data_IF_042174904585
#
_entry.id   IF_042174904585
#
_cell.length_a   1.000
_cell.length_b   1.000
_cell.length_c   1.000
_cell.angle_alpha   90.00
_cell.angle_beta   90.00
_cell.angle_gamma   90.00
#
_symmetry.space_group_name_H-M   'P 1'
#
loop_
_entity.id
_entity.type
_entity.pdbx_description
1 polymer ?
#
# COMPACT_ATOMS: atom_id res chain seq x y z
N UNK A 1 -72.15 -25.48 23.28
CA UNK A 1 -72.10 -24.74 23.43
C UNK A 1 -70.83 -24.43 24.42
N UNK A 2 -69.84 -24.39 23.73
CA UNK A 2 -68.21 -23.90 24.50
C UNK A 2 -67.63 -24.20 23.37
N UNK A 3 -66.98 -23.03 23.25
CA UNK A 3 -66.02 -22.74 22.16
C UNK A 3 -64.27 -22.94 22.43
N UNK A 4 -64.05 -23.70 22.20
CA UNK A 4 -62.30 -23.51 22.41
C UNK A 4 -61.65 -23.04 21.27
N UNK A 5 -60.49 -22.31 21.48
CA UNK A 5 -59.95 -21.36 20.75
C UNK A 5 -58.89 -22.45 20.66
N UNK A 6 -57.99 -21.90 19.97
CA UNK A 6 -56.47 -23.04 19.53
C UNK A 6 -55.17 -22.04 20.14
N UNK A 7 -54.92 -23.13 20.34
CA UNK A 7 -53.51 -22.90 21.02
C UNK A 7 -52.29 -22.20 20.32
N UNK A 8 -51.40 -21.77 21.29
CA UNK A 8 -50.80 -20.87 20.16
C UNK A 8 -49.31 -21.42 19.77
N UNK A 9 -48.76 -20.84 19.12
CA UNK A 9 -47.61 -21.54 18.34
C UNK A 9 -46.37 -21.07 19.06
N UNK A 10 -45.70 -21.48 19.81
CA UNK A 10 -44.18 -21.16 20.82
C UNK A 10 -43.27 -21.18 19.45
N UNK A 11 -43.15 -19.65 19.21
CA UNK A 11 -42.09 -19.40 18.64
C UNK A 11 -40.28 -19.07 19.16
N UNK A 12 -39.77 -20.16 19.06
CA UNK A 12 -38.21 -19.72 19.75
C UNK A 12 -37.28 -18.85 19.08
N UNK A 13 -36.84 -18.10 19.93
CA UNK A 13 -35.92 -16.77 19.45
C UNK A 13 -34.55 -17.60 19.10
N UNK A 14 -34.30 -17.88 17.40
CA UNK A 14 -33.17 -17.57 17.19
C UNK A 14 -32.54 -16.38 17.98
N UNK A 15 -31.14 -16.81 18.38
CA UNK A 15 -30.14 -15.77 18.66
C UNK A 15 -29.80 -15.46 17.61
N UNK A 16 -30.11 -14.24 16.86
CA UNK A 16 -29.42 -13.66 16.21
C UNK A 16 -28.09 -12.82 16.22
N UNK A 17 -26.60 -13.51 16.11
CA UNK A 17 -25.69 -13.07 16.49
C UNK A 17 -25.85 -11.28 16.10
N UNK A 18 -25.78 -10.25 17.15
CA UNK A 18 -25.20 -9.52 17.02
C UNK A 18 -24.20 -9.48 16.09
N UNK A 19 -23.77 -9.08 14.98
CA UNK A 19 -22.91 -8.58 14.35
C UNK A 19 -22.15 -7.09 15.04
N UNK A 20 -21.60 -7.02 15.76
CA UNK A 20 -21.06 -5.89 15.69
C UNK A 20 -20.48 -4.84 14.63
N UNK A 21 -21.16 -4.18 13.71
CA UNK A 21 -20.55 -3.31 12.51
C UNK A 21 -20.15 -2.24 13.72
N UNK A 22 -18.62 -2.23 13.81
CA UNK A 22 -17.59 -1.63 13.97
C UNK A 22 -18.03 -0.57 12.80
N UNK A 23 -18.77 0.63 13.16
CA UNK A 23 -19.32 1.79 12.04
C UNK A 23 -17.79 2.49 12.87
N UNK A 24 -17.26 2.42 11.79
CA UNK A 24 -16.14 3.56 11.73
C UNK A 24 -16.69 4.46 11.36
N UNK A 25 -17.23 5.81 12.52
CA UNK A 25 -17.31 6.79 12.16
C UNK A 25 -16.27 7.74 11.74
N UNK A 26 -16.02 7.75 10.32
CA UNK A 26 -15.01 8.40 9.77
C UNK A 26 -15.68 10.30 10.09
N UNK A 27 -14.91 10.95 11.47
CA UNK A 27 -15.15 12.09 11.22
C UNK A 27 -14.49 12.76 10.37
N UNK A 28 -15.50 13.18 9.77
CA UNK A 28 -15.14 14.23 8.78
C UNK A 28 -13.96 15.41 8.82
N UNK A 29 -13.15 15.03 9.64
CA UNK A 29 -11.82 16.12 9.92
C UNK A 29 -11.38 16.31 8.83
N UNK A 30 -11.23 17.22 8.21
CA UNK A 30 -10.38 17.43 7.06
C UNK A 30 -9.65 17.01 6.70
N UNK A 31 -8.67 16.04 5.63
CA UNK A 31 -7.40 15.48 5.69
C UNK A 31 -6.87 16.45 6.01
N UNK A 32 -5.65 16.95 7.08
CA UNK A 32 -4.89 18.10 7.27
C UNK A 32 -3.31 17.26 7.11
N UNK A 33 -3.25 17.81 5.56
CA UNK A 33 -1.44 17.15 5.71
C UNK A 33 -0.86 18.45 6.00
N UNK A 34 -0.14 18.29 7.44
CA UNK A 34 0.54 18.75 8.19
C UNK A 34 1.92 18.95 7.33
N UNK A 35 2.73 18.30 7.02
CA UNK A 35 3.74 18.53 6.54
C UNK A 35 4.26 17.40 5.21
N UNK A 36 5.26 18.26 4.03
CA UNK A 36 5.46 17.62 3.10
C UNK A 36 7.19 17.33 3.38
N UNK A 37 7.79 16.11 2.76
CA UNK A 37 9.31 16.54 3.36
C UNK A 37 9.51 15.39 1.67
N UNK A 38 11.00 16.24 1.78
CA UNK A 38 11.25 15.94 -0.06
C UNK A 38 12.50 15.61 0.60
N UNK A 39 12.89 14.22 -0.42
CA UNK A 39 14.27 13.47 -0.33
C UNK A 39 15.08 13.80 -1.58
N UNK A 40 16.16 14.34 -1.63
CA UNK A 40 17.03 14.40 -2.99
C UNK A 40 17.60 12.45 -2.53
N UNK A 41 17.05 11.88 -3.93
CA UNK A 41 17.98 10.31 -3.40
C UNK A 41 19.08 10.57 -4.16
N UNK A 42 19.99 11.63 -4.08
CA UNK A 42 21.48 11.41 -4.19
C UNK A 42 21.99 12.07 -2.73
N UNK A 43 22.67 11.36 -2.28
CA UNK A 43 23.04 10.69 -1.07
C UNK A 43 23.92 11.80 -0.06
N UNK A 44 24.03 13.15 -0.06
CA UNK A 44 24.22 14.19 0.06
C UNK A 44 23.56 15.09 0.73
N UNK A 45 22.04 15.19 0.44
CA UNK A 45 21.27 16.78 0.65
C UNK A 45 20.77 16.02 1.87
N UNK A 46 20.64 16.53 2.28
CA UNK A 46 19.35 16.64 4.09
C UNK A 46 18.12 16.73 3.87
N UNK A 47 17.00 15.63 3.91
CA UNK A 47 15.71 16.30 3.83
C UNK A 47 15.40 17.72 3.87
N UNK A 48 14.36 17.92 2.87
CA UNK A 48 13.73 19.11 2.96
C UNK A 48 12.44 18.99 3.82
N UNK A 49 11.80 19.93 4.82
CA UNK A 49 10.72 19.74 5.53
C UNK A 49 10.10 20.88 4.68
N UNK A 50 8.82 20.62 4.61
CA UNK A 50 7.84 21.83 3.80
C UNK A 50 6.86 22.15 4.75
N UNK A 51 6.03 23.34 4.53
CA UNK A 51 5.17 23.51 5.93
C UNK A 51 4.95 22.87 6.99
N UNK A 52 6.14 22.52 8.20
CA UNK A 52 5.87 22.04 9.59
C UNK A 52 5.08 22.54 10.37
N UNK A 53 4.26 21.99 11.20
CA UNK A 53 2.94 21.61 11.78
C UNK A 53 3.37 23.38 13.21
N UNK A 54 3.27 24.31 13.08
CA UNK A 54 3.40 25.29 14.23
C UNK A 54 4.35 26.22 13.27
N UNK A 55 5.01 26.24 12.37
CA UNK A 55 5.54 27.25 11.79
C UNK A 55 4.90 28.56 10.69
N UNK A 56 3.43 27.58 10.22
CA UNK A 56 2.99 28.20 9.27
C UNK A 56 2.85 29.31 9.21
N UNK A 57 3.47 30.57 8.73
CA UNK A 57 3.92 31.63 8.72
C UNK A 57 5.08 32.76 8.59
N UNK A 58 5.86 31.98 8.96
CA UNK A 58 7.52 31.84 9.17
C UNK A 58 8.45 31.47 8.36
N UNK A 59 8.09 30.27 7.72
CA UNK A 59 9.18 29.16 7.00
C UNK A 59 9.53 30.26 5.82
N UNK A 60 10.63 30.47 5.31
CA UNK A 60 11.09 31.22 4.26
C UNK A 60 10.58 30.53 2.57
N UNK A 61 10.30 28.98 2.79
CA UNK A 61 9.65 28.08 1.69
C UNK A 61 7.77 27.60 2.24
N UNK A 62 7.06 28.14 1.50
CA UNK A 62 5.60 27.79 2.03
C UNK A 62 5.22 26.51 0.85
N UNK A 63 4.67 25.90 0.78
CA UNK A 63 3.73 25.04 0.10
C UNK A 63 2.33 25.77 -0.16
N UNK A 64 2.03 26.56 -1.20
CA UNK A 64 0.60 27.32 -1.57
C UNK A 64 -0.20 26.50 -2.04
N UNK A 65 0.46 25.51 -2.61
CA UNK A 65 -0.73 24.42 -3.08
C UNK A 65 -0.29 22.80 -3.92
N UNK A 66 -0.89 21.87 -4.01
CA UNK A 66 -0.50 20.58 -4.40
C UNK A 66 -1.48 20.03 -5.37
N UNK A 67 -0.69 20.18 -6.55
CA UNK A 67 -2.41 19.50 -7.19
C UNK A 67 -1.79 18.04 -7.43
N UNK A 68 -2.55 16.79 -7.94
CA UNK A 68 -2.59 15.82 -8.59
C UNK A 68 -2.34 14.69 -7.59
N UNK A 69 -2.75 15.09 -6.17
CA UNK A 69 -3.12 13.82 -4.73
C UNK A 69 -4.29 12.94 -4.78
N UNK A 70 -5.30 13.94 -5.68
CA UNK A 70 -6.32 12.70 -5.99
C UNK A 70 -5.99 11.45 -7.03
N UNK A 71 -6.85 10.39 -7.21
CA UNK A 71 -6.88 9.33 -7.99
C UNK A 71 -6.49 9.43 -9.29
N UNK A 72 -5.66 9.06 -9.62
CA UNK A 72 -5.02 9.31 -11.57
C UNK A 72 -6.44 8.92 -12.04
N UNK A 73 -6.84 9.31 -13.48
CA UNK A 73 -7.76 9.16 -14.07
C UNK A 73 -7.35 8.15 -14.87
N UNK A 74 -8.23 6.89 -14.91
CA UNK A 74 -7.57 5.58 -15.79
C UNK A 74 -7.89 5.50 -17.30
N UNK A 75 -7.18 5.09 -17.67
CA UNK A 75 -7.43 4.80 -19.54
C UNK A 75 -8.00 3.43 -19.62
N UNK A 76 -9.52 3.91 -19.84
CA UNK A 76 -10.63 2.48 -20.45
C UNK A 76 -10.83 2.51 -21.75
N UNK A 77 -10.09 1.24 -22.07
CA UNK A 77 -10.23 0.59 -23.81
C UNK A 77 -11.27 -0.25 -23.91
N UNK A 78 -11.96 0.25 -24.99
CA UNK A 78 -13.26 -0.53 -25.60
C UNK A 78 -13.26 -1.04 -26.78
N UNK A 79 -13.64 -1.96 -27.02
CA UNK A 79 -14.16 -2.57 -28.51
C UNK A 79 -15.66 -2.65 -28.85
N UNK A 80 -16.25 -1.89 -30.00
CA UNK A 80 -17.54 -2.48 -30.67
C UNK A 80 -17.89 -3.19 -30.62
N UNK A 81 -19.34 -3.70 -30.68
CA UNK A 81 -19.77 -4.83 -30.69
C UNK A 81 -19.93 -4.63 -31.79
N UNK A 82 -19.88 -5.94 -33.22
CA UNK A 82 -20.21 -5.41 -34.66
C UNK A 82 -21.74 -5.61 -35.02
N UNK A 83 -22.64 -6.11 -34.12
CA UNK A 83 -23.90 -6.68 -34.54
C UNK A 83 -25.42 -6.08 -33.13
N UNK A 84 -24.49 -5.18 -32.40
CA UNK A 84 -25.19 -4.71 -30.64
C UNK A 84 -25.02 -3.70 -30.67
N UNK A 85 -25.76 -2.75 -29.70
CA UNK A 85 -25.35 -1.62 -29.05
C UNK A 85 -24.79 -2.19 -27.55
N UNK A 86 -23.55 -1.08 -27.87
CA UNK A 86 -22.39 -1.13 -26.60
C UNK A 86 -20.90 -1.25 -26.89
N UNK A 87 -20.34 -1.43 -26.07
CA UNK A 87 -18.93 -1.78 -26.48
C UNK A 87 -18.16 -3.24 -25.44
N UNK A 88 -17.70 -3.92 -25.91
CA UNK A 88 -16.95 -4.61 -24.53
C UNK A 88 -15.11 -3.74 -24.39
N UNK A 89 -15.31 -4.18 -22.46
CA UNK A 89 -14.01 -3.93 -22.22
C UNK A 89 -13.22 -4.78 -22.47
N UNK A 90 -11.92 -3.90 -22.98
CA UNK A 90 -10.70 -4.77 -23.77
C UNK A 90 -9.60 -4.45 -22.44
N UNK A 91 -9.44 -3.62 -22.19
CA UNK A 91 -8.34 -2.85 -20.86
C UNK A 91 -8.54 -2.20 -20.12
N UNK A 92 -8.15 -1.98 -19.39
CA UNK A 92 -8.03 -0.64 -17.97
C UNK A 92 -6.51 -0.92 -17.36
N UNK A 93 -5.94 0.36 -17.59
CA UNK A 93 -5.07 1.00 -17.16
C UNK A 93 -5.12 1.88 -16.28
N UNK A 94 -4.15 2.14 -14.93
CA UNK A 94 -3.54 3.95 -14.43
C UNK A 94 -2.61 4.42 -15.05
N UNK A 95 -2.69 5.47 -15.94
CA UNK A 95 -1.01 5.87 -16.13
C UNK A 95 -0.50 6.44 -14.87
N UNK A 96 1.10 7.18 -15.12
CA UNK A 96 1.99 8.09 -13.95
C UNK A 96 1.38 9.08 -14.04
N UNK A 97 1.44 9.55 -12.67
CA UNK A 97 0.84 10.54 -11.76
C UNK A 97 1.58 11.57 -12.20
N UNK A 98 1.13 12.71 -12.75
CA UNK A 98 2.08 14.34 -12.17
C UNK A 98 1.23 14.98 -10.64
N UNK A 99 2.83 15.41 -9.87
CA UNK A 99 2.09 16.00 -8.72
C UNK A 99 2.83 17.32 -8.91
N UNK A 100 2.29 18.49 -9.46
CA UNK A 100 2.49 19.78 -9.01
C UNK A 100 2.59 20.63 -7.89
N UNK A 101 3.58 20.93 -7.70
CA UNK A 101 3.71 21.60 -6.20
C UNK A 101 4.11 23.48 -6.47
N UNK A 102 3.50 24.43 -5.72
CA UNK A 102 3.23 25.27 -6.18
C UNK A 102 4.10 26.10 -4.71
N UNK A 103 5.16 26.63 -4.28
CA UNK A 103 6.22 26.92 -3.65
C UNK A 103 6.31 28.48 -3.87
N UNK A 104 5.84 29.22 -2.83
CA UNK A 104 5.76 30.35 -2.30
C UNK A 104 7.33 30.58 -1.79
N UNK A 105 7.61 31.85 -1.77
CA UNK A 105 9.24 32.19 -1.08
C UNK A 105 8.99 33.62 -0.43
N UNK A 106 9.10 33.65 0.99
CA UNK A 106 8.91 34.51 1.88
C UNK A 106 10.56 34.65 2.61
N UNK A 107 11.34 35.47 1.95
CA UNK A 107 12.80 35.56 2.74
C UNK A 107 12.54 36.37 3.80
N UNK A 108 13.54 36.03 4.73
CA UNK A 108 13.90 36.57 6.01
C UNK A 108 15.10 37.24 5.42
N UNK A 109 14.64 38.79 4.94
CA UNK A 109 15.46 39.73 4.31
C UNK A 109 16.52 40.24 4.75
N UNK A 110 16.74 39.73 6.30
CA UNK A 110 17.70 39.73 7.69
C UNK A 110 18.77 39.13 7.15
N UNK A 111 18.58 37.88 6.87
CA UNK A 111 19.13 35.87 6.98
C UNK A 111 19.45 35.86 5.65
N UNK A 112 18.70 36.29 4.32
CA UNK A 112 18.79 35.19 3.16
C UNK A 112 18.02 35.89 2.28
N UNK A 113 18.44 35.74 1.38
CA UNK A 113 17.86 36.58 -0.36
C UNK A 113 17.03 35.44 -1.18
N UNK A 114 16.12 36.21 -1.80
CA UNK A 114 15.09 35.17 -2.67
C UNK A 114 16.58 33.84 -3.29
N UNK A 115 16.75 34.80 -4.51
CA UNK A 115 18.26 34.08 -5.06
C UNK A 115 18.60 32.27 -4.61
N UNK A 116 19.05 32.71 -2.99
CA UNK A 116 19.63 31.79 -2.46
C UNK A 116 18.52 30.30 -1.97
N UNK A 117 17.35 31.19 -1.67
CA UNK A 117 15.55 30.37 -1.48
C UNK A 117 15.57 29.33 -2.83
N UNK A 118 15.94 29.80 -4.03
CA UNK A 118 16.07 28.97 -5.48
C UNK A 118 17.10 28.20 -5.35
N UNK A 119 18.48 28.66 -4.90
CA UNK A 119 19.61 27.80 -5.21
C UNK A 119 19.34 26.78 -4.52
N UNK A 120 18.93 26.92 -3.22
CA UNK A 120 18.41 25.53 -2.11
C UNK A 120 17.53 24.45 -2.51
N UNK A 121 16.34 25.13 -3.17
CA UNK A 121 15.28 24.23 -4.10
C UNK A 121 15.86 23.60 -4.91
N UNK A 122 16.87 24.28 -5.46
CA UNK A 122 17.49 23.57 -7.36
C UNK A 122 18.41 22.48 -6.40
N UNK A 123 18.99 22.27 -5.42
CA UNK A 123 19.56 21.31 -5.14
C UNK A 123 18.45 19.91 -4.77
N UNK A 124 17.29 20.26 -4.90
CA UNK A 124 16.19 19.08 -4.74
C UNK A 124 15.40 18.70 -5.85
N UNK A 125 15.31 19.94 -6.89
CA UNK A 125 14.40 20.04 -7.66
C UNK A 125 14.61 20.48 -9.03
N UNK A 126 16.17 19.85 -9.77
CA UNK A 126 16.46 20.10 -10.73
C UNK A 126 15.68 18.85 -11.64
N UNK A 127 15.65 19.50 -13.19
CA UNK A 127 14.96 18.51 -14.00
C UNK A 127 16.00 17.44 -14.35
N UNK A 128 15.10 16.29 -14.30
CA UNK A 128 15.89 14.81 -14.04
C UNK A 128 16.50 13.97 -13.00
N UNK A 129 16.23 14.78 -11.83
CA UNK A 129 16.57 14.22 -10.72
C UNK A 129 15.60 13.41 -9.63
N UNK A 130 15.87 12.24 -9.31
CA UNK A 130 14.61 11.20 -8.64
C UNK A 130 14.67 12.15 -7.33
N UNK A 131 13.18 12.28 -6.90
CA UNK A 131 12.98 12.65 -5.27
C UNK A 131 12.07 11.70 -5.06
N UNK A 132 12.31 11.69 -3.91
CA UNK A 132 10.85 11.33 -2.53
C UNK A 132 9.86 11.88 -2.47
N UNK A 133 8.80 12.45 -2.07
CA UNK A 133 8.04 13.20 -1.57
C UNK A 133 7.16 12.17 -0.73
N UNK A 134 7.18 12.79 0.67
CA UNK A 134 6.73 12.10 1.94
C UNK A 134 5.55 12.68 2.43
N UNK A 135 4.80 12.45 2.46
CA UNK A 135 3.26 13.53 3.10
C UNK A 135 2.75 12.68 4.29
N UNK A 136 2.87 13.73 5.47
CA UNK A 136 2.47 13.70 6.61
C UNK A 136 1.46 13.75 7.01
N UNK A 137 0.07 13.28 7.60
CA UNK A 137 -1.30 13.92 7.79
C UNK A 137 -1.84 13.56 9.06
N UNK A 138 -2.08 13.99 9.57
CA UNK A 138 -3.08 13.81 11.11
C UNK A 138 -3.67 12.57 11.40
N UNK A 139 -4.16 12.00 10.12
CA UNK A 139 -5.43 10.84 10.40
C UNK A 139 -5.15 9.72 9.49
N UNK A 140 -3.97 9.55 9.10
CA UNK A 140 -3.66 8.90 7.68
C UNK A 140 -2.00 8.75 7.87
N UNK A 141 -1.86 7.62 7.68
CA UNK A 141 -0.20 6.97 7.95
C UNK A 141 0.44 7.92 6.92
N UNK A 142 1.78 8.29 7.30
CA UNK A 142 2.72 8.49 6.62
C UNK A 142 2.73 8.05 5.22
N UNK A 143 2.64 8.42 4.00
CA UNK A 143 2.87 7.63 2.58
C UNK A 143 3.93 7.94 1.74
N UNK A 144 4.48 7.90 0.80
CA UNK A 144 5.58 8.32 0.22
C UNK A 144 5.02 8.01 -1.39
N UNK A 145 6.20 8.61 -2.01
CA UNK A 145 5.79 8.86 -3.43
C UNK A 145 7.22 8.71 -4.53
N UNK A 146 7.70 8.31 -5.10
CA UNK A 146 8.69 8.55 -5.83
C UNK A 146 8.62 9.09 -7.08
N UNK A 147 8.73 9.96 -8.05
CA UNK A 147 9.15 10.50 -9.23
C UNK A 147 10.39 11.62 -9.86
N UNK A 148 9.97 11.48 -10.65
CA UNK A 148 11.16 12.41 -11.52
C UNK A 148 10.78 14.19 -11.54
N UNK A 149 11.75 15.08 -11.32
CA UNK A 149 11.53 16.19 -11.91
C UNK A 149 11.01 16.38 -13.14
N UNK A 150 10.13 16.92 -13.63
CA UNK A 150 9.86 17.51 -15.23
C UNK A 150 10.17 18.46 -15.55
N UNK A 151 10.17 19.42 -14.51
CA UNK A 151 10.28 21.37 -15.02
C UNK A 151 10.45 21.51 -13.06
N UNK A 152 10.83 22.91 -12.94
CA UNK A 152 10.89 24.16 -11.99
C UNK A 152 10.59 25.09 -12.54
N UNK A 153 9.32 25.82 -12.48
CA UNK A 153 9.43 27.41 -13.23
C UNK A 153 9.33 28.60 -12.32
N UNK A 154 10.11 29.15 -12.07
CA UNK A 154 10.44 30.50 -10.87
C UNK A 154 9.66 31.63 -11.75
N UNK A 155 8.59 31.99 -10.90
CA UNK A 155 7.85 33.37 -11.67
C UNK A 155 8.38 34.55 -10.46
N UNK A 156 9.60 35.30 -11.29
CA UNK A 156 10.27 36.21 -10.95
C UNK A 156 9.97 37.82 -10.83
N UNK A 157 9.00 37.93 -11.66
CA UNK A 157 8.94 39.45 -11.98
C UNK A 157 7.58 39.48 -11.25
N UNK A 158 7.20 38.73 -10.31
CA UNK A 158 5.59 38.86 -9.17
C UNK A 158 6.39 39.80 -7.68
N UNK A 159 5.25 40.60 -7.26
CA UNK A 159 5.66 40.77 -6.14
C UNK A 159 5.84 39.94 -4.68
N UNK A 160 5.44 38.88 -4.91
CA UNK A 160 5.59 37.24 -4.35
C UNK A 160 5.78 36.16 -5.21
N UNK A 161 7.05 36.07 -4.95
CA UNK A 161 7.65 35.00 -5.80
C UNK A 161 7.43 33.82 -5.32
N UNK A 162 6.79 32.87 -7.03
CA UNK A 162 6.30 31.42 -6.66
C UNK A 162 7.00 30.95 -7.76
N UNK A 163 7.26 29.31 -7.00
CA UNK A 163 8.08 28.52 -8.15
C UNK A 163 6.94 27.26 -8.34
N UNK A 164 6.79 27.11 -9.31
CA UNK A 164 5.97 26.15 -9.60
C UNK A 164 6.99 24.67 -10.02
N UNK A 165 6.59 23.23 -9.71
CA UNK A 165 7.20 22.37 -10.07
C UNK A 165 6.46 21.19 -10.04
N UNK A 166 6.83 20.56 -11.16
CA UNK A 166 6.28 18.98 -11.72
C UNK A 166 7.12 17.96 -11.97
N UNK A 167 6.22 17.22 -11.36
CA UNK A 167 7.17 15.81 -10.78
C UNK A 167 6.35 14.91 -11.30
N UNK A 168 7.04 13.89 -12.36
CA UNK A 168 6.33 12.54 -12.84
C UNK A 168 6.65 11.46 -12.09
N UNK A 169 5.28 10.72 -11.26
CA UNK A 169 5.66 9.77 -10.83
C UNK A 169 5.17 8.37 -11.68
N UNK A 170 5.96 7.48 -11.94
CA UNK A 170 5.83 6.75 -12.72
C UNK A 170 4.96 5.56 -12.23
N UNK A 171 5.24 4.98 -10.45
CA UNK A 171 4.00 4.44 -10.27
C UNK A 171 2.87 5.35 -9.49
N UNK A 172 1.92 5.42 -9.74
CA UNK A 172 0.95 6.36 -9.72
C UNK A 172 0.28 6.17 -7.95
N UNK A 173 0.71 5.04 -7.39
CA UNK A 173 0.40 5.09 -6.26
C UNK A 173 0.91 5.75 -5.07
N UNK A 174 0.35 6.02 -3.97
CA UNK A 174 1.24 6.30 -2.44
C UNK A 174 1.60 5.43 -1.69
N UNK A 175 2.60 5.07 -1.05
CA UNK A 175 2.64 4.02 -0.19
C UNK A 175 3.31 4.30 1.14
N UNK A 176 2.72 3.50 2.12
CA UNK A 176 2.72 3.55 3.07
C UNK A 176 4.77 3.53 3.65
N UNK A 177 4.73 4.50 4.75
CA UNK A 177 6.38 4.30 4.86
C UNK A 177 6.47 2.83 5.64
N UNK A 178 5.90 2.50 6.63
CA UNK A 178 5.64 1.39 7.33
C UNK A 178 5.28 0.17 6.73
N UNK A 179 5.87 -1.05 7.52
CA UNK A 179 4.48 -2.36 6.58
C UNK A 179 3.79 -1.99 7.94
N UNK A 180 2.83 -3.02 7.21
CA UNK A 180 1.60 -3.84 8.24
C UNK A 180 2.38 -5.56 8.33
N UNK A 181 2.30 -5.98 9.76
CA UNK A 181 2.86 -7.01 9.77
C UNK A 181 1.37 -8.04 10.65
N UNK A 182 1.41 -8.76 10.41
CA UNK A 182 0.42 -10.10 10.77
C UNK A 182 1.39 -11.07 10.92
N UNK A 183 0.99 -11.97 12.10
CA UNK A 183 1.71 -13.53 12.70
C UNK A 183 1.02 -14.12 13.02
N UNK A 184 1.32 -15.25 13.00
CA UNK A 184 0.76 -16.78 13.64
C UNK A 184 1.30 -17.55 13.49
N UNK A 185 0.47 -18.58 14.53
CA UNK A 185 0.69 -20.68 14.43
C UNK A 185 0.17 -21.51 13.94
N UNK A 186 0.55 -21.97 13.09
CA UNK A 186 -0.07 -23.21 12.31
C UNK A 186 0.42 -24.32 13.52
N UNK A 187 -0.78 -24.65 14.22
CA UNK A 187 -0.19 -25.69 15.30
C UNK A 187 -0.73 -27.03 15.10
N UNK A 188 -1.87 -26.55 14.11
CA UNK A 188 -2.18 -28.04 13.98
C UNK A 188 -2.33 -28.09 12.00
N UNK A 189 -1.51 -27.71 11.58
CA UNK A 189 -1.41 -27.84 9.81
C UNK A 189 -1.94 -26.40 9.18
N UNK A 190 -2.62 -25.91 10.20
CA UNK A 190 -3.39 -24.73 9.47
C UNK A 190 -3.36 -23.33 10.91
N UNK A 191 -3.21 -22.50 10.33
CA UNK A 191 -3.65 -21.28 10.67
C UNK A 191 -5.27 -20.56 9.70
N UNK A 192 -5.96 -19.47 10.53
CA UNK A 192 -7.01 -18.68 9.76
C UNK A 192 -6.90 -17.65 10.85
N UNK A 193 -6.40 -16.24 9.83
CA UNK A 193 -6.56 -14.98 10.48
C UNK A 193 -7.11 -14.25 9.29
N UNK A 194 -8.16 -13.11 10.21
CA UNK A 194 -8.84 -12.38 9.43
C UNK A 194 -8.01 -10.73 9.70
N UNK A 195 -8.34 -9.57 8.79
CA UNK A 195 -7.53 -8.97 8.98
C UNK A 195 -8.31 -7.53 7.83
N UNK A 196 -8.24 -6.63 8.51
CA UNK A 196 -8.32 -5.50 7.59
C UNK A 196 -7.29 -5.11 6.99
N UNK A 197 -7.45 -4.78 5.56
CA UNK A 197 -6.35 -4.07 4.68
C UNK A 197 -7.17 -2.93 4.13
N UNK A 198 -6.01 -1.43 4.96
CA UNK A 198 -6.55 -0.21 4.76
C UNK A 198 -6.42 0.70 3.53
N UNK A 199 -5.41 0.09 2.64
CA UNK A 199 -5.14 0.74 1.40
C UNK A 199 -6.43 1.18 0.29
N UNK A 200 -6.39 1.89 -0.74
CA UNK A 200 -7.28 1.69 -1.78
C UNK A 200 -7.30 0.85 -2.43
N UNK A 201 -6.08 0.60 -2.80
CA UNK A 201 -5.32 -0.28 -3.99
C UNK A 201 -4.99 -1.60 -3.34
N UNK A 202 -5.19 -2.55 -4.68
CA UNK A 202 -4.54 -3.63 -4.21
C UNK A 202 -2.87 -3.53 -4.09
N UNK A 203 -2.76 -5.14 -3.20
CA UNK A 203 -1.19 -5.02 -2.99
C UNK A 203 -0.31 -6.10 -3.18
N UNK A 204 0.65 -6.60 -3.38
CA UNK A 204 1.64 -7.95 -2.86
C UNK A 204 1.63 -7.26 -1.46
N UNK A 205 2.36 -8.66 -0.65
CA UNK A 205 3.00 -8.86 -0.07
C UNK A 205 4.01 -10.33 -0.03
N UNK A 206 5.22 -10.25 1.16
CA UNK A 206 5.78 -10.99 1.91
C UNK A 206 5.50 -11.69 2.61
N UNK A 207 5.33 -13.13 2.73
CA UNK A 207 5.17 -13.91 3.29
C UNK A 207 6.72 -15.11 3.97
N UNK A 208 6.59 -14.88 5.26
CA UNK A 208 7.33 -15.60 5.84
C UNK A 208 7.15 -16.94 6.79
N UNK A 209 7.61 -17.87 6.53
CA UNK A 209 7.18 -19.28 7.33
C UNK A 209 8.16 -20.06 7.62
N UNK A 210 8.06 -20.32 9.05
CA UNK A 210 9.47 -20.43 9.98
C UNK A 210 8.71 -21.66 11.34
N UNK A 211 9.75 -22.61 10.85
CA UNK A 211 9.51 -23.53 11.59
C UNK A 211 9.71 -23.81 13.65
N UNK A 212 8.47 -23.59 14.09
CA UNK A 212 8.65 -23.55 16.18
C UNK A 212 9.43 -24.70 16.89
N UNK A 213 9.07 -25.80 15.97
CA UNK A 213 9.40 -26.70 16.60
C UNK A 213 10.50 -28.17 15.83
N UNK A 214 11.19 -28.53 16.39
CA UNK A 214 11.72 -30.00 15.89
C UNK A 214 11.59 -31.18 15.14
N UNK A 215 10.84 -30.75 13.56
CA UNK A 215 10.29 -31.94 13.32
C UNK A 215 10.14 -31.89 11.76
N UNK A 216 11.29 -32.89 10.83
CA UNK A 216 12.08 -32.87 9.84
C UNK A 216 10.81 -33.23 9.16
N UNK A 217 11.08 -32.55 7.84
CA UNK A 217 9.83 -33.33 6.28
C UNK A 217 9.73 -32.16 5.35
N UNK A 218 9.85 -33.21 3.67
CA UNK A 218 9.01 -32.40 2.92
C UNK A 218 8.02 -31.66 3.22
N UNK A 219 7.68 -30.88 2.57
CA UNK A 219 6.16 -30.39 3.23
C UNK A 219 5.54 -29.31 1.82
N UNK A 220 4.18 -29.04 1.36
CA UNK A 220 3.72 -28.45 1.12
C UNK A 220 2.79 -26.81 1.52
N UNK A 221 3.44 -25.97 0.90
CA UNK A 221 2.28 -24.76 2.17
C UNK A 221 1.83 -24.46 0.81
N UNK A 222 0.53 -24.58 1.48
CA UNK A 222 -1.00 -23.73 0.59
C UNK A 222 -1.49 -22.38 1.06
N UNK A 223 -1.96 -21.22 0.27
CA UNK A 223 -2.11 -20.19 0.88
C UNK A 223 -3.41 -20.38 0.36
N UNK A 224 -4.41 -19.79 1.26
CA UNK A 224 -5.97 -19.57 0.31
C UNK A 224 -6.15 -17.95 1.05
N UNK A 225 -6.15 -17.07 0.01
CA UNK A 225 -6.76 -15.54 0.21
C UNK A 225 -7.83 -15.49 0.24
N UNK A 226 -9.18 -14.62 1.00
CA UNK A 226 -10.75 -14.78 0.18
C UNK A 226 -10.79 -13.29 1.26
N UNK A 227 -12.21 -13.07 0.56
CA UNK A 227 -12.38 -11.65 0.92
C UNK A 227 -13.62 -11.37 0.40
N UNK A 228 -14.26 -10.04 0.04
CA UNK A 228 -15.16 -9.41 -0.65
C UNK A 228 -15.19 -9.76 -2.40
N UNK A 229 -13.79 -9.92 -2.71
CA UNK A 229 -13.37 -10.53 -3.61
C UNK A 229 -12.97 -11.89 -4.58
N UNK A 230 -13.38 -12.46 -5.71
CA UNK A 230 -12.57 -13.95 -5.61
C UNK A 230 -11.85 -14.76 -4.89
N UNK A 231 -11.67 -15.64 -4.44
CA UNK A 231 -10.80 -16.68 -3.79
C UNK A 231 -9.31 -16.81 -4.32
N UNK A 232 -8.18 -16.77 -3.80
CA UNK A 232 -7.32 -16.83 -4.42
C UNK A 232 -6.76 -17.93 -4.04
N UNK A 233 -5.64 -19.40 -4.41
CA UNK A 233 -5.40 -20.34 -4.13
C UNK A 233 -3.54 -19.94 -4.63
N UNK A 234 -2.71 -20.51 -3.64
CA UNK A 234 -1.48 -20.84 -3.94
C UNK A 234 -0.99 -21.95 -3.54
N UNK A 235 0.15 -22.57 -3.86
CA UNK A 235 0.83 -24.06 -3.30
C UNK A 235 1.51 -24.27 -3.84
N UNK A 236 2.79 -24.39 -3.14
CA UNK A 236 4.30 -24.49 -3.80
C UNK A 236 4.39 -25.64 -2.55
N UNK A 237 5.54 -26.55 -3.09
CA UNK A 237 6.12 -27.86 -2.29
C UNK A 237 7.15 -27.05 -2.43
N UNK A 238 7.54 -27.30 -1.19
CA UNK A 238 9.26 -26.79 -0.45
C UNK A 238 9.59 -27.91 1.15
N UNK A 239 11.22 -27.58 1.15
CA UNK A 239 11.37 -28.26 2.52
C UNK A 239 11.10 -27.21 3.44
N UNK A 240 10.72 -27.65 4.63
CA UNK A 240 10.95 -27.05 5.69
C UNK A 240 11.09 -27.81 6.96
N UNK A 241 12.80 -27.66 6.98
CA UNK A 241 13.50 -28.31 8.09
C UNK A 241 13.67 -27.24 8.73
N UNK A 242 14.25 -27.96 9.89
CA UNK A 242 14.76 -27.15 11.32
C UNK A 242 14.99 -25.90 11.11
N UNK A 243 16.26 -25.53 10.21
CA UNK A 243 16.57 -24.36 9.93
C UNK A 243 16.06 -23.66 8.50
N UNK A 244 15.23 -23.97 7.93
CA UNK A 244 15.06 -23.58 6.42
C UNK A 244 13.59 -22.69 7.01
N UNK A 245 13.33 -21.24 6.40
CA UNK A 245 12.41 -20.55 6.44
C UNK A 245 12.25 -20.51 4.71
N UNK A 246 10.66 -20.82 4.66
CA UNK A 246 9.88 -20.78 3.44
C UNK A 246 9.85 -19.17 3.12
N UNK A 247 10.47 -17.97 2.54
CA UNK A 247 10.12 -17.10 2.13
C UNK A 247 9.31 -16.82 0.34
N UNK A 248 8.02 -16.39 0.45
CA UNK A 248 7.65 -15.64 -0.65
C UNK A 248 7.02 -14.01 -0.96
N UNK A 249 7.27 -13.87 -2.49
CA UNK A 249 7.31 -11.76 -2.37
C UNK A 249 6.11 -12.61 -3.53
N UNK A 250 4.73 -11.77 -3.66
CA UNK A 250 3.89 -11.59 -4.45
C UNK A 250 4.40 -10.18 -4.66
N UNK A 251 4.50 -9.44 -4.50
CA UNK A 251 4.80 -7.51 -4.90
C UNK A 251 4.90 -7.68 -6.67
N UNK A 252 4.27 -7.13 -7.70
CA UNK A 252 4.12 -7.14 -8.71
C UNK A 252 5.79 -7.04 -9.28
N UNK A 253 6.51 -7.58 -9.78
CA UNK A 253 8.10 -6.93 -10.50
C UNK A 253 9.38 -7.66 -9.32
N UNK A 254 8.61 -8.26 -8.38
CA UNK A 254 9.38 -9.22 -7.34
C UNK A 254 9.21 -10.05 -6.62
N UNK A 255 8.45 -11.06 -7.57
CA UNK A 255 7.59 -12.23 -7.34
C UNK A 255 9.01 -12.93 -7.35
N UNK A 256 8.88 -14.41 -6.35
CA UNK A 256 9.66 -15.30 -5.82
C UNK A 256 9.04 -16.11 -4.81
N UNK A 257 9.42 -17.81 -4.96
CA UNK A 257 9.24 -18.63 -4.21
C UNK A 257 10.17 -18.95 -3.47
N UNK A 258 10.78 -19.20 -2.50
CA UNK A 258 11.81 -19.63 -2.27
C UNK A 258 12.45 -20.22 -0.76
N UNK A 259 13.25 -21.05 -0.24
CA UNK A 259 13.62 -21.36 1.15
C UNK A 259 15.23 -20.98 1.45
N UNK A 260 15.70 -20.60 2.71
CA UNK A 260 16.70 -20.25 2.90
C UNK A 260 17.15 -20.99 3.89
N UNK A 261 18.27 -21.43 3.94
CA UNK A 261 18.54 -21.57 5.07
C UNK A 261 19.62 -21.04 6.21
N UNK A 262 19.13 -21.07 7.17
CA UNK A 262 19.16 -19.91 8.08
C UNK A 262 20.58 -20.49 8.77
N UNK A 263 21.44 -21.14 8.66
CA UNK A 263 22.68 -21.70 9.06
C UNK A 263 23.84 -21.34 7.92
N UNK A 264 23.58 -21.50 6.84
CA UNK A 264 24.13 -21.78 5.78
C UNK A 264 24.14 -20.46 4.49
N UNK A 265 22.60 -19.83 4.77
CA UNK A 265 22.45 -19.05 4.12
C UNK A 265 22.33 -19.25 2.44
N UNK A 266 22.36 -20.63 2.48
CA UNK A 266 21.60 -21.16 0.67
C UNK A 266 20.69 -21.29 0.48
N UNK A 267 19.98 -20.72 -0.42
CA UNK A 267 18.89 -20.16 -1.67
C UNK A 267 18.58 -21.28 -2.22
N UNK A 268 16.94 -22.02 -1.86
CA UNK A 268 16.70 -23.32 -3.49
C UNK A 268 15.93 -22.35 -3.88
N UNK A 269 15.40 -22.05 -5.15
CA UNK A 269 14.30 -21.67 -5.82
C UNK A 269 13.15 -22.30 -5.86
N UNK A 270 11.80 -22.22 -5.11
CA UNK A 270 10.90 -23.06 -5.47
C UNK A 270 9.86 -22.77 -6.78
N UNK A 271 10.09 -21.89 -7.44
CA UNK A 271 9.15 -21.66 -8.77
C UNK A 271 8.67 -22.47 -9.81
N UNK A 272 9.90 -23.40 -9.94
CA UNK A 272 9.20 -24.65 -10.57
C UNK A 272 7.99 -25.78 -10.15
N UNK A 273 8.25 -25.47 -8.81
CA UNK A 273 7.10 -26.04 -7.76
C UNK A 273 6.13 -25.86 -7.24
N UNK A 274 5.83 -24.53 -8.04
CA UNK A 274 4.18 -24.01 -7.74
C UNK A 274 3.34 -24.93 -9.10
N UNK A 275 1.84 -24.73 -8.45
CA UNK A 275 0.73 -25.73 -8.52
C UNK A 275 0.60 -24.98 -10.10
N UNK A 276 0.31 -25.92 -11.01
CA UNK A 276 -0.04 -25.37 -12.09
C UNK A 276 -1.38 -24.00 -12.52
N UNK A 277 -1.99 -24.19 -11.00
CA UNK A 277 -3.32 -23.97 -11.44
C UNK A 277 -3.58 -22.53 -9.97
N UNK A 278 -1.78 -22.44 -9.64
CA UNK A 278 -1.52 -21.19 -8.68
C UNK A 278 -1.96 -19.69 -8.90
N UNK A 279 -2.66 -19.21 -8.16
CA UNK A 279 -2.94 -17.64 -8.73
C UNK A 279 -1.76 -17.06 -7.86
N UNK A 280 -1.14 -16.03 -8.28
CA UNK A 280 -0.06 -15.30 -7.14
C UNK A 280 -1.11 -14.45 -6.24
N UNK A 281 -1.06 -14.95 -5.08
CA UNK A 281 -2.68 -13.61 -4.04
C UNK A 281 -1.74 -12.51 -3.79
N UNK A 282 -2.49 -11.81 -3.82
CA UNK A 282 -2.83 -10.01 -3.73
C UNK A 282 -3.79 -9.74 -2.76
N UNK A 283 -3.69 -8.85 -1.61
CA UNK A 283 -4.43 -8.12 -0.74
C UNK A 283 -5.43 -7.13 -1.69
N UNK A 284 -6.29 -6.99 -1.09
CA UNK A 284 -7.54 -6.43 -1.67
C UNK A 284 -8.06 -5.30 -0.46
N UNK A 285 -8.73 -4.03 -0.94
CA UNK A 285 -8.99 -2.75 -0.16
C UNK A 285 -9.86 -3.84 0.99
N UNK A 286 -10.53 -3.82 2.21
CA UNK A 286 -11.69 -4.35 2.99
C UNK A 286 -11.21 -5.32 3.80
N UNK A 287 -11.69 -6.39 3.92
CA UNK A 287 -11.45 -7.34 5.02
C UNK A 287 -11.25 -8.74 4.37
N UNK A 288 -9.50 -8.98 4.55
CA UNK A 288 -8.94 -10.61 3.84
C UNK A 288 -9.07 -11.39 4.93
N UNK A 289 -9.10 -12.73 4.49
CA UNK A 289 -9.48 -13.93 5.33
C UNK A 289 -8.27 -14.62 4.69
N UNK A 290 -6.70 -14.91 5.48
CA UNK A 290 -5.79 -15.06 5.39
C UNK A 290 -5.61 -16.47 6.29
N UNK A 291 -5.83 -18.08 5.20
CA UNK A 291 -5.75 -19.10 5.70
C UNK A 291 -3.89 -19.87 5.12
N UNK A 292 -3.64 -19.88 5.91
CA UNK A 292 -1.63 -20.91 5.79
C UNK A 292 -2.15 -22.69 6.40
N UNK A 293 -2.13 -22.93 5.10
CA UNK A 293 -2.09 -24.84 5.08
C UNK A 293 -0.84 -25.13 5.18
N UNK A 294 -0.20 -26.20 5.89
CA UNK A 294 1.54 -26.75 6.35
C UNK A 294 0.99 -28.26 6.16
N UNK A 295 1.94 -28.81 5.88
CA UNK A 295 1.85 -30.34 5.95
C UNK A 295 2.29 -30.65 7.31
N UNK A 296 3.45 -29.82 7.85
CA UNK A 296 4.00 -29.90 8.71
C UNK A 296 3.32 -29.05 10.32
N UNK A 297 3.14 -29.48 11.57
CA UNK A 297 2.39 -28.71 12.38
C UNK A 297 3.29 -27.57 13.31
N UNK A 298 2.81 -26.51 13.66
CA UNK A 298 4.07 -25.53 14.51
C UNK A 298 4.39 -24.77 13.92
N UNK A 299 4.33 -24.36 13.01
CA UNK A 299 4.82 -23.27 12.07
C UNK A 299 4.31 -21.97 11.94
N UNK A 300 5.67 -21.26 13.03
CA UNK A 300 5.25 -19.96 12.63
C UNK A 300 5.34 -19.08 11.48
N UNK A 301 4.19 -18.25 11.34
CA UNK A 301 4.06 -17.37 9.78
C UNK A 301 4.51 -15.76 10.15
N UNK A 302 4.76 -14.93 9.23
CA UNK A 302 4.35 -13.40 9.61
C UNK A 302 4.41 -13.53 7.84
N UNK A 303 3.27 -12.83 7.78
CA UNK A 303 2.99 -11.59 6.38
C UNK A 303 2.68 -10.35 6.73
N UNK A 304 4.08 -9.58 5.86
CA UNK A 304 4.40 -8.21 5.59
C UNK A 304 4.06 -7.10 4.40
N UNK A 305 3.17 -6.54 4.37
CA UNK A 305 2.76 -5.69 3.33
C UNK A 305 2.71 -4.48 3.33
N UNK A 306 2.86 -3.06 2.34
CA UNK A 306 2.95 -1.86 2.25
C UNK A 306 1.65 -1.43 1.95
N UNK A 307 0.67 -0.61 2.52
CA UNK A 307 -0.79 -0.35 2.16
C UNK A 307 -0.28 0.44 1.60
N UNK A 308 -1.31 0.53 -0.02
CA UNK A 308 -1.10 1.26 -1.20
C UNK A 308 -2.52 2.07 -1.08
N UNK A 309 -2.11 3.79 -2.03
CA UNK A 309 -3.65 4.54 -1.80
C UNK A 309 -3.28 5.38 -3.27
N UNK A 310 -4.17 4.67 -4.18
CA UNK A 310 -5.12 5.73 -5.51
C UNK A 310 -5.23 6.89 -5.09
N UNK A 311 -4.86 7.40 -3.67
CA UNK A 311 -5.19 9.23 -3.65
C UNK A 311 -4.82 9.37 -2.21
N UNK A 312 -4.52 10.77 -1.97
CA UNK A 312 -5.00 11.24 -0.40
C UNK A 312 -6.02 12.03 0.10
#
# INVERSE_FOLDING_TARGET
MTSVGPEGVSSCPHPLGAALRAHYIYRKEAVVLTKLEVLGLRSLVPTLPLNEEGDAGNDPIQILGINGLGPVKANITTAPFGAFDGEALSGMSVPKRNIVLTIGLHPDWAVQTIEELRQLLYNYFMPKLLVQLRFHSTNFPVVTIEGYVESMEPNIFVKSPTIEISIICPSPDFVAMSPAVITGISNDGSDTTDFEYIGSVQTGFYLKVEKAVETSGEGSIQILLSGEYAPQSFSARGTLDDNVRFEMNTVPGQKYVRSVDNTLGTITNYLNDISYDAIWPTLYPGVNRLAIITTVAGQNWELSYYPRFGGL
#
